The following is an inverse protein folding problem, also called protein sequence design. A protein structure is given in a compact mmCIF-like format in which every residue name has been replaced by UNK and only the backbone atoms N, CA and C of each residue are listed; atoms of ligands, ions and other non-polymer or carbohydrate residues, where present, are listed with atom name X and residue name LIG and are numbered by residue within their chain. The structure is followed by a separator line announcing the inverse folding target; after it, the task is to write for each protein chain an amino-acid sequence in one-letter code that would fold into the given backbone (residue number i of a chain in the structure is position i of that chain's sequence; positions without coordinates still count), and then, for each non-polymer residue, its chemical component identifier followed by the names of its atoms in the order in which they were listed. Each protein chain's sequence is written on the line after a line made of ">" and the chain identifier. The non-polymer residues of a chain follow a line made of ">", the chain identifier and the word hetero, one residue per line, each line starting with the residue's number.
data_IF_697618958726
#
_entry.id   IF_697618958726
#
_cell.length_a   1.000
_cell.length_b   1.000
_cell.length_c   1.000
_cell.angle_alpha   90.00
_cell.angle_beta   90.00
_cell.angle_gamma   90.00
#
_symmetry.space_group_name_H-M   'P 1'
#
loop_
_entity.id
_entity.type
_entity.pdbx_description
1 polymer ?
#
# COMPACT_ATOMS: atom_id res chain seq x y z
N UNK A 1 -6.63 -33.10 45.91
CA UNK A 1 -7.81 -32.57 45.76
C UNK A 1 -7.97 -31.53 44.71
N UNK A 2 -7.56 -30.27 45.03
CA UNK A 2 -8.04 -29.40 44.57
C UNK A 2 -7.16 -29.11 43.07
N UNK A 3 -6.22 -29.74 42.67
CA UNK A 3 -5.93 -29.84 41.28
C UNK A 3 -6.42 -30.54 40.42
N UNK A 4 -7.37 -31.49 40.89
CA UNK A 4 -8.38 -32.57 40.42
C UNK A 4 -9.35 -31.59 39.87
N UNK A 5 -9.65 -30.72 40.45
CA UNK A 5 -11.19 -30.40 40.64
C UNK A 5 -11.19 -28.81 39.98
N UNK A 6 -9.65 -28.43 39.88
CA UNK A 6 -9.07 -27.46 38.73
C UNK A 6 -9.42 -27.56 37.59
N UNK A 7 -8.66 -28.97 37.16
CA UNK A 7 -8.57 -29.46 36.14
C UNK A 7 -10.30 -30.16 35.25
N UNK A 8 -10.62 -30.83 36.44
CA UNK A 8 -12.29 -30.68 36.12
C UNK A 8 -13.05 -29.70 36.04
N UNK A 9 -12.85 -28.58 36.37
CA UNK A 9 -13.58 -27.43 36.58
C UNK A 9 -13.02 -26.71 34.71
N UNK A 10 -11.79 -26.79 34.75
CA UNK A 10 -11.01 -26.01 33.26
C UNK A 10 -11.62 -27.37 32.28
N UNK A 11 -11.49 -28.12 31.93
CA UNK A 11 -12.75 -29.29 31.44
C UNK A 11 -13.89 -28.95 31.22
N UNK A 12 -14.70 -29.01 32.54
CA UNK A 12 -16.03 -28.29 32.44
C UNK A 12 -16.02 -27.21 31.66
N UNK A 13 -15.51 -26.14 31.70
CA UNK A 13 -15.79 -25.12 31.06
C UNK A 13 -15.93 -24.99 29.65
N UNK A 14 -14.29 -25.71 29.48
CA UNK A 14 -14.04 -25.89 27.75
C UNK A 14 -15.27 -26.84 27.39
N UNK A 15 -16.21 -27.84 28.00
CA UNK A 15 -16.77 -28.22 27.53
C UNK A 15 -18.59 -27.55 27.49
N UNK A 16 -18.49 -26.79 28.47
CA UNK A 16 -19.64 -25.81 28.80
C UNK A 16 -19.80 -24.72 27.76
N UNK A 17 -18.47 -24.81 26.72
CA UNK A 17 -18.96 -23.58 25.70
C UNK A 17 -18.36 -24.16 24.42
N UNK A 18 -18.43 -25.51 23.91
CA UNK A 18 -18.70 -26.16 23.15
C UNK A 18 -20.06 -25.64 22.34
N UNK A 19 -21.04 -24.86 22.06
CA UNK A 19 -21.51 -23.82 21.22
C UNK A 19 -21.47 -24.91 20.07
N UNK A 20 -22.51 -26.02 19.40
CA UNK A 20 -22.66 -26.51 18.45
C UNK A 20 -22.76 -24.98 17.41
N UNK A 21 -21.64 -25.42 15.93
CA UNK A 21 -21.63 -24.14 14.96
C UNK A 21 -23.04 -24.07 14.29
N UNK A 22 -23.61 -22.89 14.72
CA UNK A 22 -24.90 -22.65 14.17
C UNK A 22 -25.10 -21.88 13.46
N UNK A 23 -25.70 -21.90 12.37
CA UNK A 23 -26.26 -20.86 11.69
C UNK A 23 -27.69 -20.70 11.91
N UNK A 24 -28.08 -19.50 12.09
CA UNK A 24 -29.35 -18.61 12.00
C UNK A 24 -29.76 -18.13 10.64
N UNK A 25 -30.59 -18.07 10.33
CA UNK A 25 -30.71 -17.27 8.64
C UNK A 25 -31.62 -17.22 8.76
N UNK A 26 -32.73 -15.74 7.91
CA UNK A 26 -33.68 -15.68 7.42
C UNK A 26 -33.72 -15.38 5.92
N UNK A 27 -34.84 -16.60 5.22
CA UNK A 27 -35.15 -15.93 3.75
C UNK A 27 -36.92 -15.84 3.65
N UNK A 28 -37.18 -16.57 2.50
CA UNK A 28 -38.95 -16.18 2.31
C UNK A 28 -39.55 -17.13 2.78
N UNK A 29 -39.09 -18.29 3.49
CA UNK A 29 -40.03 -19.00 4.29
C UNK A 29 -39.92 -18.84 5.91
N UNK A 30 -39.19 -17.47 6.68
CA UNK A 30 -38.88 -16.90 7.42
C UNK A 30 -37.64 -17.23 8.33
N UNK A 31 -37.80 -17.39 9.33
CA UNK A 31 -36.81 -17.67 10.57
C UNK A 31 -36.11 -19.03 10.87
N UNK A 32 -34.97 -19.65 10.48
CA UNK A 32 -34.45 -20.94 10.59
C UNK A 32 -33.46 -21.25 11.06
N UNK A 33 -32.95 -21.98 11.50
CA UNK A 33 -32.01 -22.48 12.40
C UNK A 33 -31.26 -24.04 12.37
N UNK A 34 -30.35 -24.19 12.21
CA UNK A 34 -29.49 -25.49 11.85
C UNK A 34 -28.04 -25.27 12.14
N UNK A 35 -27.36 -26.86 12.28
CA UNK A 35 -26.14 -26.93 12.50
C UNK A 35 -25.61 -26.66 10.65
N UNK A 36 -24.21 -26.16 10.95
CA UNK A 36 -23.49 -26.02 9.45
C UNK A 36 -23.26 -27.22 8.80
N UNK A 37 -23.70 -28.51 9.66
CA UNK A 37 -23.23 -29.76 8.88
C UNK A 37 -24.60 -30.26 8.51
N UNK A 38 -25.74 -29.47 8.52
CA UNK A 38 -26.99 -29.98 8.24
C UNK A 38 -27.35 -29.08 7.00
N UNK A 39 -26.11 -28.12 6.48
CA UNK A 39 -26.52 -27.68 5.43
C UNK A 39 -26.62 -28.59 4.01
N UNK A 40 -27.01 -28.23 3.13
CA UNK A 40 -26.89 -28.72 1.76
C UNK A 40 -26.38 -27.54 0.91
N UNK A 41 -25.06 -27.80 -0.14
CA UNK A 41 -25.30 -26.85 -1.32
C UNK A 41 -26.54 -26.07 -1.41
N UNK A 42 -26.23 -24.25 -1.94
CA UNK A 42 -26.48 -23.25 -2.01
C UNK A 42 -28.21 -23.48 -1.05
N UNK A 43 -28.16 -24.48 -0.10
CA UNK A 43 -29.18 -24.03 1.18
C UNK A 43 -29.39 -22.21 1.61
N UNK A 44 -28.28 -21.76 1.26
CA UNK A 44 -28.13 -20.07 2.10
C UNK A 44 -28.16 -19.07 0.95
N UNK A 45 -28.50 -19.61 0.09
CA UNK A 45 -28.74 -18.38 -1.64
C UNK A 45 -29.41 -17.02 -1.31
N UNK A 46 -30.41 -17.80 -0.69
CA UNK A 46 -31.86 -16.67 -0.82
C UNK A 46 -31.61 -16.02 0.32
N UNK A 47 -30.98 -16.56 1.49
CA UNK A 47 -30.98 -15.83 2.73
C UNK A 47 -30.39 -14.51 2.54
N UNK A 48 -31.43 -13.55 3.75
CA UNK A 48 -31.14 -11.98 3.57
C UNK A 48 -30.48 -11.52 5.01
N UNK A 49 -30.65 -12.63 6.09
CA UNK A 49 -29.80 -12.34 6.94
C UNK A 49 -29.03 -13.79 7.80
N UNK A 50 -27.46 -13.42 8.04
CA UNK A 50 -27.23 -14.74 8.79
C UNK A 50 -27.16 -14.70 10.29
N UNK A 51 -26.91 -15.39 11.40
CA UNK A 51 -25.94 -15.04 12.39
C UNK A 51 -25.27 -16.61 12.52
N UNK A 52 -23.73 -15.94 13.04
CA UNK A 52 -22.80 -17.28 13.10
C UNK A 52 -22.88 -17.47 14.83
N UNK A 53 -22.58 -18.30 15.07
CA UNK A 53 -21.81 -18.89 16.63
C UNK A 53 -21.65 -20.21 17.09
N UNK A 54 -20.44 -20.57 18.08
CA UNK A 54 -19.57 -21.58 18.27
C UNK A 54 -18.37 -21.67 17.80
N UNK A 55 -17.73 -22.82 17.79
CA UNK A 55 -16.65 -22.53 17.33
C UNK A 55 -16.27 -23.24 16.23
N UNK A 56 -16.17 -22.44 15.03
CA UNK A 56 -15.16 -22.77 13.55
C UNK A 56 -13.90 -22.99 13.24
N UNK A 57 -14.00 -24.04 12.33
CA UNK A 57 -12.70 -24.29 11.87
C UNK A 57 -12.73 -24.38 10.24
N UNK A 58 -11.51 -24.51 9.79
CA UNK A 58 -11.16 -24.05 8.27
C UNK A 58 -12.41 -25.35 7.47
N UNK A 59 -12.66 -26.14 7.88
CA UNK A 59 -13.38 -27.15 7.27
C UNK A 59 -15.01 -26.53 7.18
N UNK A 60 -15.41 -26.47 8.20
CA UNK A 60 -17.06 -25.37 9.04
C UNK A 60 -16.89 -23.92 8.09
N UNK A 61 -16.07 -23.27 7.87
CA UNK A 61 -15.32 -22.07 6.71
C UNK A 61 -15.76 -22.25 5.24
N UNK A 62 -15.11 -23.53 5.03
CA UNK A 62 -15.24 -24.31 3.72
C UNK A 62 -16.79 -24.89 3.51
N UNK A 63 -17.74 -25.14 4.05
CA UNK A 63 -18.91 -25.29 3.83
C UNK A 63 -19.58 -24.75 3.93
N UNK A 64 -20.02 -23.50 4.74
CA UNK A 64 -20.28 -21.94 4.78
C UNK A 64 -20.42 -21.27 3.56
N UNK A 65 -18.84 -20.95 2.94
CA UNK A 65 -18.73 -20.37 1.45
C UNK A 65 -19.52 -21.44 0.51
N UNK A 66 -19.72 -22.15 0.45
CA UNK A 66 -19.73 -23.69 -0.41
C UNK A 66 -21.71 -23.53 -0.53
N UNK A 67 -21.94 -22.82 0.95
CA UNK A 67 -23.68 -22.98 0.93
C UNK A 67 -23.92 -21.13 0.34
N UNK A 68 -23.44 -20.37 0.57
CA UNK A 68 -23.45 -19.38 0.07
C UNK A 68 -23.23 -18.85 -1.39
N UNK A 69 -22.09 -19.19 -1.60
CA UNK A 69 -21.06 -18.71 -2.50
C UNK A 69 -20.18 -19.08 -3.92
N UNK A 70 -21.09 -20.47 -4.13
CA UNK A 70 -20.24 -21.78 -4.83
C UNK A 70 -20.32 -21.47 -6.36
N UNK A 71 -19.35 -21.81 -6.89
CA UNK A 71 -19.15 -21.36 -8.58
C UNK A 71 -20.24 -20.76 -9.30
N UNK A 72 -21.57 -20.99 -10.03
CA UNK A 72 -21.99 -19.70 -10.91
C UNK A 72 -23.68 -19.42 -9.97
N UNK A 73 -23.37 -19.93 -8.93
CA UNK A 73 -24.51 -19.28 -7.03
C UNK A 73 -23.72 -18.45 -6.24
N UNK A 74 -24.02 -16.98 -6.15
CA UNK A 74 -23.26 -16.06 -5.47
C UNK A 74 -24.94 -15.56 -4.31
N UNK A 75 -24.86 -15.98 -3.62
CA UNK A 75 -25.90 -14.62 -2.45
C UNK A 75 -26.18 -13.42 -2.44
N UNK A 76 -26.62 -12.75 -3.45
CA UNK A 76 -26.67 -11.64 -3.85
C UNK A 76 -27.42 -10.37 -3.08
N UNK A 77 -28.82 -12.20 -2.22
CA UNK A 77 -29.67 -11.14 -1.54
C UNK A 77 -28.97 -10.45 0.26
N UNK A 78 -27.68 -11.63 0.83
CA UNK A 78 -27.87 -11.34 1.66
C UNK A 78 -27.52 -9.76 2.09
N UNK A 79 -28.47 -9.53 3.17
CA UNK A 79 -28.40 -7.97 3.45
C UNK A 79 -27.53 -7.75 4.94
N UNK A 80 -27.42 -8.72 5.64
CA UNK A 80 -27.04 -8.78 7.26
C UNK A 80 -26.28 -10.36 7.34
N UNK A 81 -24.98 -9.31 8.24
CA UNK A 81 -24.52 -11.01 8.25
C UNK A 81 -23.80 -10.57 9.88
N UNK A 82 -24.08 -11.63 10.93
CA UNK A 82 -23.48 -11.33 12.18
C UNK A 82 -22.74 -12.53 12.54
N UNK A 83 -21.34 -12.28 12.59
CA UNK A 83 -20.48 -13.13 13.30
C UNK A 83 -19.88 -12.71 14.33
N UNK A 84 -20.62 -11.93 15.16
CA UNK A 84 -19.73 -11.62 16.64
C UNK A 84 -19.67 -12.38 17.48
N UNK A 85 -21.06 -13.49 17.43
CA UNK A 85 -20.52 -14.57 18.08
C UNK A 85 -19.51 -16.16 18.11
N UNK A 86 -19.05 -15.63 17.01
CA UNK A 86 -18.09 -16.89 16.79
C UNK A 86 -16.74 -16.71 17.18
N UNK A 87 -16.16 -18.23 17.60
CA UNK A 87 -15.03 -17.95 17.95
C UNK A 87 -14.35 -19.34 16.86
N UNK A 88 -13.05 -19.39 17.14
CA UNK A 88 -11.75 -20.04 15.85
C UNK A 88 -10.95 -21.19 16.55
N UNK A 89 -11.39 -22.37 16.35
CA UNK A 89 -10.47 -23.73 16.90
C UNK A 89 -9.04 -24.00 16.33
N UNK A 90 -8.32 -23.76 16.52
CA UNK A 90 -6.86 -23.91 16.15
C UNK A 90 -6.75 -22.98 15.04
N UNK A 91 -6.04 -22.75 14.08
CA UNK A 91 -5.39 -22.19 13.27
C UNK A 91 -6.31 -21.81 11.59
N UNK A 92 -6.76 -21.56 11.24
CA UNK A 92 -8.24 -21.11 10.32
C UNK A 92 -7.00 -20.71 9.20
N UNK A 93 -6.48 -21.57 8.62
CA UNK A 93 -5.06 -21.20 7.11
C UNK A 93 -5.52 -20.98 6.10
N UNK A 94 -6.72 -21.19 5.85
CA UNK A 94 -7.70 -20.71 4.57
C UNK A 94 -8.51 -19.08 4.50
N UNK A 95 -8.11 -19.22 6.11
CA UNK A 95 -8.90 -18.19 6.59
C UNK A 95 -10.65 -17.80 6.38
N UNK A 96 -10.93 -16.73 6.16
CA UNK A 96 -12.37 -16.17 5.54
C UNK A 96 -12.17 -16.13 4.34
N UNK A 97 -11.45 -16.82 3.05
CA UNK A 97 -11.41 -16.92 1.86
C UNK A 97 -12.49 -16.75 0.81
N UNK A 98 -13.26 -15.58 0.51
CA UNK A 98 -14.51 -15.68 -0.59
C UNK A 98 -15.57 -15.54 0.44
N UNK A 99 -15.76 -15.57 1.69
CA UNK A 99 -16.79 -16.40 2.02
C UNK A 99 -17.93 -15.46 1.79
N UNK A 100 -18.03 -13.78 1.67
CA UNK A 100 -19.02 -12.91 1.09
C UNK A 100 -18.87 -12.49 0.16
N UNK A 101 -17.94 -13.00 -1.09
CA UNK A 101 -17.68 -12.82 -2.19
C UNK A 101 -19.39 -12.63 -2.73
N UNK A 102 -19.20 -11.28 -3.86
CA UNK A 102 -20.35 -11.04 -4.20
C UNK A 102 -21.80 -11.23 -3.59
N UNK A 103 -21.60 -10.44 -2.05
CA UNK A 103 -22.89 -10.50 -1.53
C UNK A 103 -22.86 -9.00 -1.60
N UNK A 104 -23.42 -8.61 -2.87
CA UNK A 104 -23.90 -7.14 -3.29
C UNK A 104 -24.34 -5.91 -2.45
N UNK A 105 -25.60 -7.02 -1.61
CA UNK A 105 -26.48 -6.05 -0.73
C UNK A 105 -26.24 -6.22 0.60
N UNK A 106 -25.02 -6.82 1.23
CA UNK A 106 -24.40 -6.71 2.08
C UNK A 106 -24.07 -5.24 2.85
N UNK A 107 -24.86 -4.82 4.00
CA UNK A 107 -24.51 -3.62 4.32
C UNK A 107 -24.69 -3.24 5.71
N UNK A 108 -24.70 -4.72 6.82
CA UNK A 108 -24.28 -4.58 7.77
C UNK A 108 -23.61 -5.72 7.73
N UNK A 109 -22.78 -5.89 9.03
CA UNK A 109 -21.78 -6.62 9.03
C UNK A 109 -21.33 -6.76 10.91
N UNK A 110 -21.66 -7.76 11.51
CA UNK A 110 -20.47 -7.69 12.84
C UNK A 110 -19.30 -8.85 12.67
N UNK A 111 -18.45 -8.37 12.92
CA UNK A 111 -17.19 -9.21 12.91
C UNK A 111 -16.54 -9.51 14.17
N UNK A 112 -16.60 -10.99 14.53
CA UNK A 112 -15.83 -12.11 15.79
C UNK A 112 -14.78 -10.86 16.18
N UNK A 113 -15.02 -10.56 17.77
CA UNK A 113 -13.67 -9.83 18.50
C UNK A 113 -13.74 -10.91 19.55
N UNK A 114 -13.74 -12.11 19.39
CA UNK A 114 -12.99 -12.80 20.75
C UNK A 114 -11.70 -13.07 20.15
N UNK A 115 -10.30 -13.16 20.96
CA UNK A 115 -9.22 -13.61 21.08
C UNK A 115 -8.80 -14.51 19.77
N UNK A 116 -9.93 -15.56 19.76
CA UNK A 116 -9.48 -16.62 18.67
C UNK A 116 -9.49 -15.84 16.99
N UNK A 117 -9.97 -14.89 17.08
CA UNK A 117 -9.96 -14.30 15.82
C UNK A 117 -8.44 -13.87 15.08
N UNK A 118 -7.37 -13.72 15.90
CA UNK A 118 -5.95 -13.59 15.93
C UNK A 118 -5.69 -15.31 14.89
N UNK A 119 -6.53 -16.45 14.86
CA UNK A 119 -6.59 -17.69 14.10
C UNK A 119 -6.66 -17.56 12.79
N UNK A 120 -6.77 -16.14 12.44
CA UNK A 120 -7.39 -16.05 10.80
C UNK A 120 -6.89 -15.59 10.52
N UNK A 121 -5.82 -16.08 9.03
CA UNK A 121 -4.80 -15.99 8.53
C UNK A 121 -5.50 -15.19 6.76
N UNK A 122 -6.00 -15.48 6.41
CA UNK A 122 -6.60 -14.46 5.11
C UNK A 122 -7.95 -14.39 5.41
N UNK A 123 -7.94 -13.07 4.38
CA UNK A 123 -9.09 -12.46 4.07
C UNK A 123 -8.91 -12.11 2.17
N UNK A 124 -8.78 -13.08 1.92
CA UNK A 124 -8.78 -12.92 0.16
C UNK A 124 -10.17 -12.78 -0.60
N UNK A 125 -10.18 -12.01 -1.04
CA UNK A 125 -11.54 -11.87 -1.69
C UNK A 125 -12.84 -11.92 -0.97
N UNK A 126 -12.59 -11.70 0.18
CA UNK A 126 -13.85 -12.22 1.70
C UNK A 126 -14.74 -10.95 1.21
N UNK A 127 -14.44 -10.02 0.44
CA UNK A 127 -15.80 -9.26 0.63
C UNK A 127 -16.14 -8.62 -0.35
N UNK A 128 -15.26 -9.36 -1.70
CA UNK A 128 -15.19 -8.45 -2.90
C UNK A 128 -16.68 -8.78 -3.72
N UNK A 129 -16.79 -7.55 -4.29
CA UNK A 129 -18.18 -7.20 -4.70
C UNK A 129 -19.56 -6.51 -3.62
N UNK A 130 -18.89 -6.20 -2.24
CA UNK A 130 -19.49 -6.22 -1.03
C UNK A 130 -20.06 -4.77 -1.63
N UNK A 131 -20.79 -4.60 -2.45
CA UNK A 131 -20.82 -3.22 -3.13
C UNK A 131 -21.77 -2.10 -1.84
N UNK A 132 -22.57 -2.20 -1.03
CA UNK A 132 -23.35 -1.93 -0.35
C UNK A 132 -22.49 -2.03 1.04
N UNK A 133 -21.41 -2.68 1.57
CA UNK A 133 -20.95 -2.43 2.89
C UNK A 133 -20.07 -1.21 3.35
N UNK A 134 -20.28 -0.33 3.95
CA UNK A 134 -19.80 1.00 4.26
C UNK A 134 -18.53 0.75 5.23
N UNK A 135 -18.52 -0.30 6.71
CA UNK A 135 -17.96 -0.19 7.09
C UNK A 135 -17.31 -1.81 7.90
N UNK A 136 -16.30 -1.78 8.37
CA UNK A 136 -15.70 -3.30 8.65
C UNK A 136 -14.86 -2.97 9.49
N UNK A 137 -15.31 -3.55 11.00
CA UNK A 137 -13.98 -3.36 12.24
C UNK A 137 -12.96 -5.13 12.10
N UNK A 138 -11.83 -4.86 11.52
CA UNK A 138 -11.14 -5.85 11.72
C UNK A 138 -10.01 -5.83 12.76
N UNK A 139 -10.22 -5.16 13.83
CA UNK A 139 -9.30 -4.97 14.96
C UNK A 139 -8.93 -5.82 15.93
N UNK A 140 -9.15 -7.58 15.97
CA UNK A 140 -9.33 -8.20 16.43
C UNK A 140 -8.55 -9.38 15.62
N UNK A 141 -8.08 -9.21 14.33
CA UNK A 141 -7.64 -10.08 13.23
C UNK A 141 -5.83 -9.60 12.81
N UNK A 142 -5.20 -9.84 14.03
CA UNK A 142 -3.57 -9.65 14.41
C UNK A 142 -2.40 -10.56 13.41
N UNK A 143 -3.06 -11.60 12.73
CA UNK A 143 -2.58 -12.96 12.41
C UNK A 143 -2.33 -12.80 10.65
N UNK A 144 -2.79 -11.44 10.04
CA UNK A 144 -3.34 -11.47 8.48
C UNK A 144 -2.17 -11.61 7.64
N UNK A 145 -2.25 -13.05 6.31
CA UNK A 145 -1.41 -13.06 5.56
C UNK A 145 -1.72 -12.22 4.56
N UNK A 146 -3.02 -12.83 3.86
CA UNK A 146 -3.39 -12.60 2.69
C UNK A 146 -5.08 -11.58 2.70
N UNK A 147 -4.18 -10.41 2.11
CA UNK A 147 -6.03 -9.47 1.61
C UNK A 147 -6.40 -9.61 0.29
N UNK A 148 -5.95 -9.71 -0.65
CA UNK A 148 -5.28 -9.95 -2.03
C UNK A 148 -7.07 -10.24 -2.21
N UNK A 149 -7.93 -8.83 -2.86
CA UNK A 149 -9.05 -8.46 -3.43
C UNK A 149 -10.12 -8.60 -2.08
N UNK A 150 -9.37 -8.11 -0.47
CA UNK A 150 -10.64 -8.60 0.33
C UNK A 150 -11.82 -7.71 0.33
N UNK A 151 -11.76 -6.24 -0.09
CA UNK A 151 -12.62 -5.75 -0.23
C UNK A 151 -12.96 -5.24 -1.77
N UNK A 152 -12.19 -5.58 -2.84
CA UNK A 152 -12.30 -5.18 -4.12
C UNK A 152 -14.01 -4.69 -4.39
N UNK A 153 -14.22 -3.77 -5.21
CA UNK A 153 -15.50 -3.21 -5.56
C UNK A 153 -16.38 -3.21 -4.13
N UNK A 154 -15.81 -2.52 -2.89
CA UNK A 154 -16.62 -2.20 -2.44
C UNK A 154 -16.77 -0.95 -2.38
N UNK A 155 -17.62 -0.43 -3.03
CA UNK A 155 -17.47 0.92 -3.86
C UNK A 155 -18.38 1.71 -2.42
N UNK A 156 -18.90 1.49 -1.98
CA UNK A 156 -19.39 1.70 -0.55
C UNK A 156 -19.05 2.22 0.86
N UNK A 157 -18.05 1.32 1.25
CA UNK A 157 -16.71 1.61 1.92
C UNK A 157 -16.04 2.36 2.37
N UNK A 158 -16.48 3.03 3.68
CA UNK A 158 -16.02 4.35 3.98
C UNK A 158 -14.90 4.23 5.01
N UNK A 159 -14.71 3.23 5.94
CA UNK A 159 -13.77 3.28 6.48
C UNK A 159 -13.48 1.34 7.29
N UNK A 160 -12.14 1.01 6.80
CA UNK A 160 -11.82 -0.49 7.67
C UNK A 160 -11.12 -0.29 8.86
N UNK A 161 -11.66 -0.68 10.05
CA UNK A 161 -10.73 -0.68 11.03
C UNK A 161 -9.46 -1.14 10.87
N UNK A 162 -8.44 -1.56 11.10
CA UNK A 162 -7.27 -2.43 10.93
C UNK A 162 -6.76 -2.50 12.20
N UNK A 163 -6.11 -3.93 12.27
CA UNK A 163 -5.45 -4.28 13.69
C UNK A 163 -4.63 -3.41 13.93
N UNK A 164 -4.20 -3.05 15.34
CA UNK A 164 -3.36 -1.82 15.70
C UNK A 164 -2.23 -2.86 15.74
N UNK A 165 -1.52 -3.77 15.44
CA UNK A 165 -0.47 -4.96 15.18
C UNK A 165 -1.10 -6.38 14.33
N UNK A 166 0.40 -6.62 13.42
CA UNK A 166 0.38 -7.48 12.74
C UNK A 166 1.42 -8.49 12.91
N UNK A 167 1.32 -9.62 13.58
CA UNK A 167 2.07 -10.63 13.64
C UNK A 167 2.30 -11.70 13.21
N UNK A 168 1.76 -11.46 12.04
CA UNK A 168 2.34 -12.26 10.31
C UNK A 168 3.48 -12.34 10.48
N UNK A 169 4.11 -14.02 10.65
CA UNK A 169 5.33 -14.58 10.34
C UNK A 169 5.35 -15.25 9.23
N UNK A 170 4.34 -15.09 8.17
CA UNK A 170 4.40 -15.22 6.94
C UNK A 170 5.60 -15.53 5.88
N UNK A 171 6.36 -16.02 6.23
CA UNK A 171 8.13 -16.35 4.90
C UNK A 171 7.74 -15.60 4.01
N UNK A 172 6.85 -15.65 3.31
CA UNK A 172 6.59 -15.26 1.89
C UNK A 172 6.05 -13.48 1.90
N UNK A 173 5.67 -12.94 2.72
CA UNK A 173 5.22 -11.34 2.95
C UNK A 173 4.09 -11.59 2.89
N UNK A 174 3.46 -10.30 2.78
CA UNK A 174 1.66 -9.56 3.10
C UNK A 174 1.14 -9.83 1.53
N UNK A 175 0.36 -10.11 1.06
CA UNK A 175 -0.40 -9.65 -0.13
C UNK A 175 -1.65 -9.03 0.28
N UNK A 176 -1.49 -7.45 -0.63
CA UNK A 176 -2.70 -6.75 -0.35
C UNK A 176 -3.21 -6.20 -1.49
N UNK A 177 -2.64 -7.01 -2.69
CA UNK A 177 -2.84 -6.66 -4.44
C UNK A 177 -4.71 -6.54 -4.34
N UNK A 178 -5.35 -5.80 -5.33
CA UNK A 178 -6.32 -5.22 -5.08
C UNK A 178 -7.12 -4.90 -3.82
N UNK A 179 -6.74 -5.16 -2.64
CA UNK A 179 -7.63 -5.53 -1.46
C UNK A 179 -8.75 -4.46 -1.31
N UNK A 180 -8.25 -2.91 -1.63
CA UNK A 180 -9.06 -2.03 -1.94
C UNK A 180 -9.45 -1.05 -3.17
N UNK A 181 -9.61 -2.27 -4.30
CA UNK A 181 -9.73 -1.79 -5.71
C UNK A 181 -11.37 -1.61 -5.41
N UNK A 182 -11.60 0.14 -6.47
CA UNK A 182 -12.47 0.56 -6.78
C UNK A 182 -13.40 0.62 -4.81
N UNK A 183 -13.12 0.87 -4.31
CA UNK A 183 -13.53 1.51 -3.03
C UNK A 183 -13.80 2.76 -2.74
N UNK A 184 -14.22 3.21 -3.46
CA UNK A 184 -14.72 4.72 -4.08
C UNK A 184 -14.75 6.13 -3.47
N UNK A 185 -15.68 5.47 -2.02
CA UNK A 185 -15.88 5.85 -1.14
C UNK A 185 -14.93 6.04 0.60
N UNK A 186 -13.72 5.43 0.21
CA UNK A 186 -13.05 5.03 0.98
C UNK A 186 -12.19 6.77 1.51
N UNK A 187 -11.98 6.80 2.57
CA UNK A 187 -11.30 8.30 2.90
C UNK A 187 -9.82 8.47 3.43
N UNK A 188 -9.85 7.17 4.59
CA UNK A 188 -8.49 6.85 5.01
C UNK A 188 -8.12 5.36 5.47
N UNK A 189 -7.16 4.89 5.36
CA UNK A 189 -6.42 4.20 6.08
C UNK A 189 -5.03 3.72 6.39
N UNK A 190 -5.23 3.11 7.61
CA UNK A 190 -3.89 2.89 8.30
C UNK A 190 -3.48 1.58 8.23
N UNK A 191 -2.40 1.14 7.33
CA UNK A 191 -1.82 0.23 7.17
C UNK A 191 -0.04 0.49 8.16
N UNK A 192 -0.17 0.92 9.03
CA UNK A 192 1.14 1.45 10.10
C UNK A 192 2.12 -0.28 10.44
N UNK A 193 0.63 -0.92 11.08
CA UNK A 193 0.72 -2.14 11.66
C UNK A 193 1.36 -3.46 10.87
N UNK A 194 0.83 -3.44 9.19
CA UNK A 194 1.78 -4.00 8.44
C UNK A 194 2.98 -4.28 8.04
N UNK A 195 3.92 -5.37 8.42
CA UNK A 195 5.60 -5.11 7.94
C UNK A 195 5.53 -6.18 7.26
N UNK A 196 6.80 -6.59 6.55
CA UNK A 196 7.00 -7.46 5.45
C UNK A 196 5.39 -7.50 4.23
N UNK A 197 5.32 -6.50 3.66
CA UNK A 197 4.35 -6.61 2.62
C UNK A 197 5.06 -6.76 1.07
N UNK A 198 4.87 -7.75 0.60
CA UNK A 198 5.49 -8.51 -0.92
C UNK A 198 4.18 -7.76 -1.75
N UNK A 199 3.66 -7.58 -1.70
CA UNK A 199 2.46 -7.20 -2.93
C UNK A 199 1.64 -5.95 -2.57
N UNK A 200 1.50 -4.98 -3.06
CA UNK A 200 0.49 -3.41 -2.83
C UNK A 200 0.08 -3.16 -4.36
N UNK A 201 -0.15 -4.38 -5.30
CA UNK A 201 -0.53 -4.04 -7.01
C UNK A 201 -1.81 -3.59 -6.43
N UNK A 202 -2.32 -2.51 -7.21
CA UNK A 202 -4.07 -2.07 -7.36
C UNK A 202 -4.01 -1.91 -5.91
N UNK A 203 -3.84 -2.13 -4.66
CA UNK A 203 -4.41 -2.16 -3.76
C UNK A 203 -5.79 -0.65 -3.52
N UNK A 204 -5.00 0.42 -3.77
CA UNK A 204 -6.12 1.29 -3.83
C UNK A 204 -6.30 1.81 -5.19
N UNK A 205 -6.39 1.18 -6.39
CA UNK A 205 -6.86 1.53 -7.52
C UNK A 205 -8.36 2.35 -7.68
N UNK A 206 -8.36 3.35 -8.48
CA UNK A 206 -10.06 3.78 -8.33
C UNK A 206 -10.52 4.19 -7.00
N UNK A 207 -9.55 4.06 -5.94
CA UNK A 207 -9.92 4.75 -4.69
C UNK A 207 -9.80 6.31 -4.57
N UNK A 208 -11.04 7.02 -5.37
CA UNK A 208 -11.48 8.42 -5.60
C UNK A 208 -11.23 8.96 -4.94
N UNK A 209 -12.00 8.92 -3.20
CA UNK A 209 -12.06 9.43 -2.03
C UNK A 209 -10.90 9.50 -1.42
N UNK A 210 -9.78 8.73 -1.45
CA UNK A 210 -8.45 8.68 -0.76
C UNK A 210 -8.19 10.03 -0.30
N UNK A 211 -8.00 10.15 0.84
CA UNK A 211 -7.14 11.68 1.02
C UNK A 211 -5.91 11.17 2.03
N UNK A 212 -6.15 10.10 2.65
CA UNK A 212 -5.00 9.99 4.00
C UNK A 212 -4.71 7.91 3.58
N UNK A 213 -3.25 7.92 3.81
CA UNK A 213 -2.80 6.64 3.66
C UNK A 213 -1.71 6.34 5.07
N UNK A 214 -1.78 5.55 5.49
CA UNK A 214 -0.62 5.75 6.75
C UNK A 214 -0.05 3.79 6.29
N UNK A 215 1.53 4.13 5.89
CA UNK A 215 1.88 3.51 5.05
C UNK A 215 2.53 2.70 6.52
N UNK A 216 3.27 1.10 6.52
CA UNK A 216 4.39 1.19 7.34
C UNK A 216 5.96 1.96 7.24
N UNK A 217 6.44 2.29 8.53
CA UNK A 217 7.74 2.91 8.24
C UNK A 217 8.87 2.17 7.58
N UNK A 218 9.08 1.14 7.44
CA UNK A 218 10.05 0.18 6.64
C UNK A 218 9.41 -0.84 6.06
N UNK A 219 9.65 -1.01 5.12
CA UNK A 219 9.56 -1.97 4.11
C UNK A 219 10.72 -2.81 3.72
N UNK A 220 11.02 -3.58 3.88
CA UNK A 220 12.92 -4.36 2.88
C UNK A 220 12.57 -5.29 1.92
N UNK A 221 11.41 -5.70 1.80
CA UNK A 221 10.62 -7.06 1.40
C UNK A 221 10.79 -6.64 -0.54
N UNK A 222 11.01 -7.80 -1.32
CA UNK A 222 10.97 -6.88 -3.02
C UNK A 222 9.44 -7.12 -3.22
N UNK A 223 9.21 -6.19 -3.88
CA UNK A 223 7.65 -5.90 -4.51
C UNK A 223 7.07 -5.12 -5.39
N UNK A 224 6.28 -5.16 -6.00
CA UNK A 224 5.74 -3.98 -7.02
C UNK A 224 4.42 -2.91 -6.21
N UNK A 225 4.39 -1.90 -6.53
CA UNK A 225 3.35 -1.00 -6.49
C UNK A 225 2.73 -0.22 -7.79
N UNK A 226 2.62 -1.69 -8.74
CA UNK A 226 1.63 -1.54 -9.92
C UNK A 226 0.39 -1.05 -9.40
N UNK A 227 -0.36 0.43 -10.16
CA UNK A 227 -1.50 0.51 -9.66
C UNK A 227 -2.11 1.05 -8.40
N UNK A 228 -0.68 1.11 -7.38
CA UNK A 228 -1.35 0.83 -5.85
C UNK A 228 -2.47 2.32 -5.73
N UNK A 229 -2.08 3.50 -6.41
CA UNK A 229 -2.95 4.38 -6.13
C UNK A 229 -3.66 5.08 -7.64
N UNK A 230 -3.91 4.42 -8.20
CA UNK A 230 -4.34 4.81 -9.84
C UNK A 230 -5.26 5.35 -9.36
N UNK A 231 -5.61 6.66 -10.09
CA UNK A 231 -7.10 7.30 -10.12
C UNK A 231 -7.47 7.64 -9.00
N UNK A 232 -6.84 7.76 -7.00
CA UNK A 232 -6.75 8.31 -6.19
C UNK A 232 -6.73 9.78 -6.16
N UNK A 233 -8.04 10.20 -6.88
CA UNK A 233 -8.33 11.87 -7.37
C UNK A 233 -8.13 12.68 -6.12
N UNK A 234 -7.96 12.27 -4.81
CA UNK A 234 -8.45 13.50 -3.87
C UNK A 234 -6.91 12.73 -2.87
N UNK A 235 -6.13 12.25 -3.48
CA UNK A 235 -4.81 12.24 -2.61
C UNK A 235 -4.23 12.91 -2.21
N UNK A 236 -3.54 13.64 -1.48
CA UNK A 236 -2.72 14.93 -1.27
C UNK A 236 -1.19 14.27 -1.10
N UNK A 237 -1.16 13.38 -0.28
CA UNK A 237 0.51 13.64 0.08
C UNK A 237 -0.05 11.87 0.46
N UNK A 238 1.21 11.51 0.09
CA UNK A 238 1.95 10.06 0.28
C UNK A 238 3.05 9.86 0.87
N UNK A 239 3.65 9.24 2.02
CA UNK A 239 5.13 8.21 2.31
C UNK A 239 5.03 7.66 1.88
N UNK A 240 6.00 7.03 0.73
CA UNK A 240 6.01 5.47 0.44
C UNK A 240 8.01 5.48 0.98
N UNK A 241 8.40 6.41 1.98
CA UNK A 241 10.13 6.48 1.57
C UNK A 241 10.70 5.32 2.75
N UNK A 242 9.72 4.68 3.83
CA UNK A 242 9.86 3.22 4.28
C UNK A 242 10.21 1.74 3.07
N UNK A 243 9.64 2.21 1.61
CA UNK A 243 9.65 1.04 1.07
C UNK A 243 11.08 0.72 -0.14
N UNK A 244 12.14 0.14 0.45
CA UNK A 244 13.27 0.34 -0.29
C UNK A 244 13.26 -0.61 -1.41
N UNK A 245 12.93 -1.71 -1.56
CA UNK A 245 12.81 -2.79 -2.23
C UNK A 245 11.94 -2.64 -3.63
N UNK A 246 11.65 -1.85 -3.93
CA UNK A 246 10.44 -1.87 -5.05
C UNK A 246 11.08 -1.99 -6.62
N UNK A 247 10.73 -2.74 -7.36
CA UNK A 247 10.76 -3.23 -8.56
C UNK A 247 10.00 -2.39 -9.97
N UNK A 248 8.74 -2.09 -9.09
CA UNK A 248 7.70 -1.53 -10.53
C UNK A 248 6.95 -0.37 -9.45
N UNK A 249 7.11 0.69 -10.25
CA UNK A 249 6.07 1.82 -10.12
C UNK A 249 4.84 2.12 -11.24
N UNK A 250 4.90 1.43 -11.68
CA UNK A 250 4.27 1.59 -12.83
C UNK A 250 2.51 1.77 -12.56
N UNK A 251 2.64 3.36 -12.76
CA UNK A 251 1.19 3.78 -13.22
C UNK A 251 0.59 3.63 -11.86
N UNK A 252 1.84 3.97 -10.55
CA UNK A 252 1.40 3.86 -9.47
C UNK A 252 0.71 4.84 -8.57
N UNK A 253 0.48 6.19 -9.05
CA UNK A 253 0.09 7.41 -9.25
C UNK A 253 -0.75 8.33 -10.71
N UNK A 254 -1.05 7.44 -11.37
CA UNK A 254 -1.43 7.60 -12.51
C UNK A 254 -3.19 8.17 -12.41
N UNK A 255 -3.30 9.79 -12.70
CA UNK A 255 -4.52 10.01 -12.19
C UNK A 255 -4.78 10.81 -10.89
N UNK A 256 -3.50 10.85 -10.13
CA UNK A 256 -3.65 11.46 -8.61
C UNK A 256 -3.90 13.06 -8.94
N UNK A 257 -5.11 13.60 -9.47
CA UNK A 257 -5.00 15.00 -9.66
C UNK A 257 -4.65 16.22 -8.70
N UNK A 258 -4.87 15.79 -7.33
CA UNK A 258 -4.88 16.45 -6.17
C UNK A 258 -3.49 16.35 -5.37
N UNK A 259 -2.35 15.21 -6.04
CA UNK A 259 -1.24 15.17 -5.24
C UNK A 259 -0.29 16.12 -5.17
N UNK A 260 0.07 16.39 -4.29
CA UNK A 260 1.24 17.90 -4.19
C UNK A 260 2.61 17.14 -3.97
N UNK A 261 2.88 16.44 -2.84
CA UNK A 261 3.75 15.69 -2.04
C UNK A 261 4.00 14.17 -2.34
N UNK A 262 4.81 13.23 -2.95
CA UNK A 262 5.43 12.43 -2.76
C UNK A 262 6.73 12.15 -2.00
N UNK A 263 6.99 11.49 -1.13
CA UNK A 263 8.07 11.27 -0.22
C UNK A 263 8.33 9.73 -0.64
N UNK A 264 9.57 9.58 -1.59
CA UNK A 264 10.31 8.68 -2.08
C UNK A 264 11.12 8.09 -1.48
N UNK A 265 11.47 6.79 -1.84
CA UNK A 265 12.64 6.34 -0.62
C UNK A 265 13.85 6.93 -1.09
N UNK A 266 14.62 7.20 0.33
CA UNK A 266 15.46 7.82 0.29
C UNK A 266 17.13 6.88 -0.31
N UNK A 267 16.86 5.91 -0.32
CA UNK A 267 17.49 4.84 -0.83
C UNK A 267 16.78 3.51 -1.73
N UNK A 268 17.51 2.77 -3.30
CA UNK A 268 16.64 1.69 -3.44
C UNK A 268 17.49 0.37 -3.44
N UNK A 269 17.39 -0.79 -3.09
CA UNK A 269 17.45 -1.96 -2.67
C UNK A 269 17.39 -2.73 -4.14
N UNK A 270 16.36 -2.30 -4.97
CA UNK A 270 15.94 -2.92 -6.11
C UNK A 270 17.39 -2.45 -7.22
N UNK A 271 17.10 -3.98 -7.57
CA UNK A 271 18.45 -3.94 -9.05
C UNK A 271 17.82 -3.09 -10.26
N UNK A 272 16.30 -3.06 -10.73
CA UNK A 272 16.09 -2.30 -11.27
C UNK A 272 14.71 -1.72 -11.08
N UNK A 273 14.53 -0.64 -11.89
CA UNK A 273 13.04 0.55 -11.44
C UNK A 273 12.58 0.62 -12.90
N UNK A 274 11.01 0.67 -12.67
CA UNK A 274 10.15 0.79 -13.57
C UNK A 274 8.90 2.31 -13.31
N UNK A 275 9.39 3.48 -14.16
CA UNK A 275 8.72 4.47 -14.13
C UNK A 275 7.40 4.91 -14.62
N UNK A 276 6.82 3.57 -15.83
CA UNK A 276 6.08 4.26 -17.08
C UNK A 276 4.72 4.63 -16.14
N UNK A 277 4.19 6.25 -16.99
CA UNK A 277 3.43 5.88 -16.44
C UNK A 277 3.10 6.91 -14.58
N UNK A 278 4.08 6.64 -14.13
CA UNK A 278 4.02 6.83 -12.88
C UNK A 278 3.21 8.13 -11.74
N UNK A 279 3.57 8.86 -12.36
CA UNK A 279 2.85 10.70 -12.08
C UNK A 279 1.83 11.07 -13.33
N UNK A 280 1.57 10.18 -14.38
CA UNK A 280 1.23 10.73 -15.27
C UNK A 280 -0.46 11.16 -14.84
N UNK A 281 -0.63 12.51 -14.84
CA UNK A 281 -1.79 13.59 -14.42
C UNK A 281 -1.84 14.02 -13.17
N UNK A 282 -0.65 13.34 -12.37
CA UNK A 282 -0.45 14.44 -11.44
C UNK A 282 -0.32 16.06 -11.50
N UNK A 283 -1.51 16.55 -11.64
CA UNK A 283 -1.63 17.82 -12.02
C UNK A 283 -1.08 18.76 -11.14
N UNK A 284 -0.90 18.74 -9.79
CA UNK A 284 -0.36 19.21 -8.80
C UNK A 284 0.88 18.97 -8.29
N UNK A 285 1.77 18.29 -8.72
CA UNK A 285 2.19 17.65 -8.17
C UNK A 285 3.84 18.46 -8.58
N UNK A 286 4.43 19.29 -7.45
CA UNK A 286 5.65 20.18 -7.92
C UNK A 286 6.68 19.86 -7.76
N UNK A 287 7.23 18.68 -6.96
CA UNK A 287 8.24 18.07 -6.68
C UNK A 287 8.54 16.39 -7.10
N UNK A 288 9.26 16.17 -7.47
CA UNK A 288 9.69 14.18 -7.29
C UNK A 288 11.39 14.18 -7.05
N UNK A 289 11.80 13.56 -6.10
CA UNK A 289 13.37 13.25 -6.12
C UNK A 289 13.16 11.45 -6.54
N UNK A 290 13.63 11.24 -7.54
CA UNK A 290 14.22 9.93 -7.75
C UNK A 290 15.96 9.30 -8.01
N UNK A 291 16.12 10.20 -7.42
CA UNK A 291 18.23 9.87 -7.15
C UNK A 291 18.42 8.57 -6.46
N UNK A 292 17.55 8.43 -5.28
CA UNK A 292 18.39 6.91 -5.06
C UNK A 292 17.83 5.76 -5.93
N UNK A 293 16.91 5.73 -7.40
CA UNK A 293 16.89 4.81 -7.99
C UNK A 293 18.33 4.90 -9.24
N UNK A 294 19.21 3.82 -8.84
CA UNK A 294 20.33 3.79 -9.84
C UNK A 294 20.40 3.68 -11.13
N UNK A 295 19.51 2.51 -11.40
CA UNK A 295 18.88 1.92 -12.41
C UNK A 295 17.68 1.87 -13.14
N UNK A 296 17.38 2.87 -13.58
CA UNK A 296 15.75 3.25 -14.35
C UNK A 296 15.92 2.48 -15.45
N UNK A 297 15.04 1.83 -16.40
CA UNK A 297 14.94 1.35 -17.64
C UNK A 297 13.42 1.93 -18.09
N UNK A 298 12.50 2.62 -17.21
CA UNK A 298 11.54 2.86 -18.21
C UNK A 298 11.00 4.00 -17.36
N UNK A 299 10.96 5.07 -18.62
CA UNK A 299 10.31 6.62 -18.34
C UNK A 299 9.38 6.91 -18.80
N UNK A 300 8.69 6.38 -19.83
CA UNK A 300 7.48 6.52 -20.69
C UNK A 300 6.28 7.27 -20.35
N UNK A 301 6.16 7.78 -20.32
CA UNK A 301 4.66 8.82 -19.48
C UNK A 301 5.00 9.58 -18.82
N UNK A 302 6.20 9.00 -17.75
CA UNK A 302 6.55 9.15 -15.60
C UNK A 302 5.39 10.36 -15.25
N UNK A 303 6.00 11.52 -16.56
CA UNK A 303 5.49 13.49 -15.95
C UNK A 303 4.40 13.54 -17.03
N UNK A 304 3.90 12.62 -17.78
CA UNK A 304 2.86 12.87 -18.38
C UNK A 304 1.55 13.66 -17.89
N UNK A 305 1.22 14.75 -18.24
CA UNK A 305 -0.06 15.78 -17.75
C UNK A 305 0.35 16.69 -16.64
N UNK A 306 1.80 16.63 -15.94
CA UNK A 306 2.25 17.06 -14.65
C UNK A 306 2.50 18.89 -14.91
N UNK A 307 1.15 19.46 -14.77
CA UNK A 307 1.30 20.81 -15.54
C UNK A 307 1.88 21.85 -14.32
N UNK A 308 1.67 21.38 -13.16
CA UNK A 308 2.25 21.94 -12.07
C UNK A 308 4.10 22.08 -11.51
N UNK A 309 4.69 20.75 -12.03
CA UNK A 309 5.71 20.51 -12.03
C UNK A 309 6.54 21.58 -12.00
N UNK A 310 7.50 21.60 -10.90
CA UNK A 310 8.68 22.88 -10.64
C UNK A 310 9.70 22.64 -10.85
N UNK A 311 10.64 20.82 -10.26
CA UNK A 311 11.29 20.10 -9.80
C UNK A 311 11.46 18.71 -10.18
N UNK A 312 12.24 18.14 -11.05
CA UNK A 312 12.36 17.00 -11.26
C UNK A 312 13.76 16.52 -10.41
N UNK A 313 14.19 16.06 -10.48
CA UNK A 313 15.53 15.28 -9.95
C UNK A 313 15.23 13.94 -10.43
N UNK A 314 15.98 13.32 -11.85
CA UNK A 314 16.28 12.01 -11.97
C UNK A 314 16.82 10.61 -11.34
N UNK A 315 16.41 9.55 -11.18
CA UNK A 315 17.53 8.42 -10.89
C UNK A 315 18.18 8.31 -12.26
N UNK A 316 19.25 7.51 -12.13
CA UNK A 316 20.07 7.19 -12.89
C UNK A 316 19.72 6.27 -14.20
N UNK A 317 19.26 6.59 -14.96
CA UNK A 317 18.58 6.09 -16.29
C UNK A 317 20.09 5.24 -16.85
N UNK A 318 19.52 3.81 -17.13
CA UNK A 318 20.47 3.07 -18.00
C UNK A 318 20.35 3.11 -19.37
N UNK A 319 21.74 4.18 -19.92
CA UNK A 319 21.86 4.27 -20.83
C UNK A 319 22.05 2.96 -21.87
N UNK A 320 21.64 1.69 -21.81
CA UNK A 320 21.52 0.81 -22.80
C UNK A 320 20.50 0.88 -23.54
N UNK A 321 20.53 1.03 -24.68
CA UNK A 321 19.51 0.65 -25.37
C UNK A 321 17.93 0.61 -25.29
N UNK A 322 17.54 1.62 -24.92
CA UNK A 322 15.70 1.16 -24.66
C UNK A 322 14.92 0.20 -24.99
N UNK A 323 15.33 -0.32 -26.13
CA UNK A 323 15.10 -1.32 -27.31
C UNK A 323 15.10 -2.56 -26.67
N UNK A 324 16.38 -2.38 -26.61
CA UNK A 324 16.31 -4.38 -25.84
C UNK A 324 15.57 -4.81 -24.41
N UNK A 325 15.41 -3.87 -23.88
CA UNK A 325 14.73 -4.30 -22.56
C UNK A 325 13.12 -4.03 -22.27
N UNK A 326 12.68 -3.16 -23.17
CA UNK A 326 11.69 -2.86 -23.94
C UNK A 326 11.06 -2.01 -23.04
N UNK A 327 11.78 -0.96 -22.70
CA UNK A 327 11.33 0.42 -21.86
C UNK A 327 11.48 1.41 -22.89
N UNK A 328 10.83 2.39 -22.29
CA UNK A 328 10.50 3.45 -23.44
C UNK A 328 10.75 5.13 -22.37
N UNK A 329 10.87 5.63 -23.26
CA UNK A 329 11.31 7.40 -22.89
C UNK A 329 10.20 8.42 -23.65
N UNK A 330 9.27 7.64 -24.11
CA UNK A 330 8.27 8.41 -24.87
C UNK A 330 7.29 9.10 -23.71
N UNK A 331 7.05 10.90 -24.55
CA UNK A 331 6.07 11.34 -23.41
C UNK A 331 6.23 11.20 -22.27
N UNK A 332 7.81 11.02 -22.05
CA UNK A 332 8.27 11.45 -20.05
C UNK A 332 7.72 12.93 -19.78
N UNK A 333 7.82 13.93 -20.22
CA UNK A 333 7.50 15.51 -20.02
C UNK A 333 6.66 16.14 -21.01
N UNK A 334 5.57 15.24 -21.74
CA UNK A 334 4.50 16.15 -22.08
C UNK A 334 3.72 16.74 -21.09
N UNK A 335 3.40 18.07 -21.32
CA UNK A 335 2.60 18.76 -20.60
C UNK A 335 3.10 19.49 -19.31
N UNK A 336 4.72 19.08 -18.75
CA UNK A 336 5.26 19.88 -18.28
C UNK A 336 5.42 21.34 -18.48
N UNK A 337 5.38 22.16 -17.21
CA UNK A 337 5.64 23.79 -17.80
C UNK A 337 7.25 23.61 -18.38
N UNK A 338 7.41 25.02 -19.20
CA UNK A 338 8.73 24.89 -19.60
C UNK A 338 9.65 25.88 -18.40
N UNK A 339 9.07 26.21 -17.35
CA UNK A 339 10.00 26.37 -16.35
C UNK A 339 10.35 25.29 -15.48
N UNK A 340 9.67 24.06 -15.43
CA UNK A 340 10.11 23.12 -14.45
C UNK A 340 11.78 22.68 -14.93
N UNK A 341 12.61 22.45 -13.73
CA UNK A 341 13.97 22.01 -14.15
C UNK A 341 14.07 20.66 -13.88
N UNK A 342 15.06 19.94 -14.56
CA UNK A 342 14.99 18.30 -14.30
C UNK A 342 16.67 18.50 -14.32
N UNK A 343 16.63 17.95 -12.88
CA UNK A 343 18.39 17.95 -12.59
C UNK A 343 18.28 16.03 -13.30
N UNK A 344 19.26 16.26 -13.94
CA UNK A 344 19.99 14.77 -14.61
C UNK A 344 20.94 14.22 -13.89
N UNK A 345 20.74 12.92 -13.33
CA UNK A 345 22.17 11.83 -12.75
C UNK A 345 23.20 12.73 -12.98
N UNK A 346 24.03 12.32 -11.50
CA UNK A 346 25.91 12.80 -11.59
C UNK A 346 26.27 12.05 -12.65
N UNK A 347 27.08 12.81 -13.42
CA UNK A 347 27.94 12.40 -14.42
C UNK A 347 27.11 12.44 -16.11
N UNK A 348 25.97 12.80 -15.55
CA UNK A 348 24.82 13.36 -16.98
C UNK A 348 25.04 14.63 -17.47
N UNK A 349 25.46 15.20 -18.54
CA UNK A 349 25.86 16.19 -18.89
C UNK A 349 25.02 16.45 -20.15
N UNK A 350 24.53 15.95 -20.72
CA UNK A 350 23.20 15.73 -22.38
C UNK A 350 21.89 15.10 -21.61
N UNK A 351 20.93 15.56 -22.21
CA UNK A 351 19.86 15.02 -22.24
C UNK A 351 19.86 13.65 -22.98
N UNK A 352 19.29 13.19 -22.86
CA UNK A 352 18.86 11.50 -24.16
C UNK A 352 18.19 12.37 -25.32
N UNK A 353 18.79 12.06 -26.39
CA UNK A 353 17.98 12.41 -27.60
C UNK A 353 15.68 12.47 -28.13
N UNK A 354 16.01 11.04 -26.81
CA UNK A 354 14.22 10.98 -26.98
C UNK A 354 13.22 12.27 -26.31
N UNK A 355 14.61 13.01 -25.53
CA UNK A 355 13.81 14.22 -24.84
C UNK A 355 14.42 15.75 -25.34
N UNK A 356 14.69 15.89 -26.37
CA UNK A 356 15.38 17.02 -27.05
C UNK A 356 14.74 17.84 -27.67
N UNK A 357 12.88 17.26 -27.65
CA UNK A 357 11.68 18.32 -27.69
C UNK A 357 11.09 18.64 -26.34
N UNK A 358 11.70 18.02 -25.24
CA UNK A 358 10.88 18.18 -24.02
C UNK A 358 10.65 19.57 -23.56
N UNK A 359 9.50 20.10 -23.27
CA UNK A 359 9.26 21.66 -22.80
C UNK A 359 9.49 21.75 -21.24
N UNK A 360 10.90 21.28 -20.86
CA UNK A 360 11.98 21.28 -19.76
C UNK A 360 12.88 22.02 -19.94
N UNK A 361 13.42 22.61 -18.81
CA UNK A 361 14.62 23.04 -18.42
C UNK A 361 15.29 21.84 -17.80
N UNK A 362 16.70 21.25 -19.00
CA UNK A 362 17.34 20.40 -18.20
C UNK A 362 19.32 20.78 -17.63
N UNK A 363 18.89 20.26 -16.51
CA UNK A 363 20.40 20.56 -15.31
C UNK A 363 21.28 19.80 -15.61
N UNK A 364 22.45 19.72 -16.00
CA UNK A 364 23.66 18.75 -16.38
C UNK A 364 23.51 18.17 -15.04
N UNK A 365 24.57 17.33 -14.65
CA UNK A 365 25.40 16.93 -13.33
C UNK A 365 24.56 16.60 -12.01
N UNK A 366 23.34 16.55 -12.07
CA UNK A 366 22.39 16.88 -10.64
C UNK A 366 22.35 18.21 -10.45
N UNK A 367 22.94 18.94 -11.05
CA UNK A 367 22.81 20.58 -10.46
C UNK A 367 23.83 21.26 -10.03
N UNK A 368 25.17 20.15 -10.08
CA UNK A 368 26.43 20.42 -9.76
C UNK A 368 27.06 21.90 -10.31
N UNK A 369 26.91 23.00 -9.88
CA UNK A 369 28.22 23.83 -10.58
C UNK A 369 29.64 23.68 -9.89
N UNK A 370 30.16 23.47 -11.10
CA UNK A 370 31.44 23.61 -10.71
C UNK A 370 32.41 25.03 -10.59
N UNK A 371 32.15 25.11 -9.58
CA UNK A 371 33.51 26.46 -8.65
C UNK A 371 34.37 26.26 -8.77
N UNK A 372 35.56 27.31 -9.21
CA UNK A 372 36.88 26.99 -9.68
C UNK A 372 36.85 27.56 -8.36
N UNK A 373 37.65 27.02 -6.76
CA UNK A 373 38.39 27.75 -5.77
C UNK A 373 39.75 27.09 -5.60
N UNK A 374 40.38 27.70 -5.63
CA UNK A 374 42.10 27.59 -5.41
C UNK A 374 43.19 26.80 -6.39
N UNK A 375 41.95 26.59 -7.73
CA UNK A 375 42.30 25.94 -8.56
C UNK A 375 42.60 24.28 -8.44
N UNK A 376 41.52 24.01 -7.69
CA UNK A 376 40.65 22.36 -7.85
C UNK A 376 39.63 22.63 -8.40
N UNK A 377 39.09 22.51 -9.07
CA UNK A 377 37.20 21.73 -9.37
C UNK A 377 37.11 20.88 -8.78
N UNK A 378 36.16 21.50 -7.48
CA UNK A 378 35.40 20.25 -6.87
C UNK A 378 33.76 20.50 -6.95
N UNK A 379 33.18 19.01 -7.34
CA UNK A 379 31.84 19.37 -7.76
C UNK A 379 31.05 19.66 -6.39
N UNK A 380 30.45 20.59 -6.53
CA UNK A 380 29.47 21.12 -5.65
C UNK A 380 28.21 21.35 -6.22
N UNK A 381 27.07 20.07 -5.42
CA UNK A 381 25.72 20.04 -6.08
C UNK A 381 25.03 21.43 -5.79
N UNK A 382 24.14 21.91 -6.65
CA UNK A 382 22.81 23.17 -6.54
C UNK A 382 22.34 23.17 -5.28
N UNK A 383 22.04 22.36 -4.34
CA UNK A 383 22.04 22.47 -3.46
C UNK A 383 22.54 21.81 -2.19
N UNK A 384 23.01 22.41 -0.86
CA UNK A 384 23.92 21.57 -0.21
C UNK A 384 23.07 21.20 0.95
N UNK A 385 22.72 19.95 1.20
CA UNK A 385 21.97 20.01 2.48
C UNK A 385 23.14 19.80 3.47
N UNK A 386 23.16 20.69 5.03
CA UNK A 386 24.50 20.61 6.29
C UNK A 386 23.20 19.93 7.28
N UNK A 387 23.48 18.22 7.69
CA UNK A 387 22.82 17.29 8.53
C UNK A 387 23.81 17.55 9.98
N UNK A 388 23.50 17.63 11.42
CA UNK A 388 23.82 17.56 12.04
C UNK A 388 24.13 15.70 12.16
N UNK A 389 25.73 15.43 13.21
CA UNK A 389 25.28 14.08 13.45
C UNK A 389 24.37 13.23 13.33
N UNK A 390 23.72 13.55 14.08
CA UNK A 390 22.13 12.60 14.22
C UNK A 390 21.09 12.99 13.31
N UNK A 391 21.38 13.55 12.07
CA UNK A 391 20.35 13.09 10.80
C UNK A 391 19.34 14.42 11.06
N UNK A 392 19.85 15.43 11.47
CA UNK A 392 18.45 16.48 11.55
C UNK A 392 19.33 17.69 10.87
N UNK A 393 18.32 18.20 10.26
CA UNK A 393 18.79 18.84 8.60
C UNK A 393 18.74 20.44 9.56
N UNK A 394 19.79 20.87 9.57
CA UNK A 394 20.64 22.56 10.09
C UNK A 394 20.13 23.20 9.27
N UNK A 395 20.62 23.27 7.66
CA UNK A 395 20.53 24.65 7.06
C UNK A 395 20.49 23.60 5.19
N UNK A 396 20.14 24.71 4.61
CA UNK A 396 20.26 24.72 2.78
C UNK A 396 20.93 25.08 2.43
N UNK A 397 22.11 24.97 1.79
CA UNK A 397 22.80 25.92 1.06
C UNK A 397 23.04 25.75 -0.71
N UNK A 398 22.55 27.71 -0.96
CA UNK A 398 22.62 27.15 -2.71
C UNK A 398 24.38 26.66 -3.11
N UNK A 399 24.30 26.31 -3.67
CA UNK A 399 25.97 26.29 -4.72
C UNK A 399 26.74 27.91 -5.05
N UNK A 400 26.33 28.98 -5.09
CA UNK A 400 26.07 30.21 -5.18
C UNK A 400 26.73 30.25 -3.98
N UNK A 401 26.42 29.83 -2.34
CA UNK A 401 27.07 30.21 -1.43
C UNK A 401 27.60 29.24 -0.68
N UNK A 402 27.89 28.49 -1.32
CA UNK A 402 28.48 27.20 -0.58
C UNK A 402 30.16 27.51 -0.21
N UNK A 403 30.76 28.45 -0.49
CA UNK A 403 32.03 28.86 0.07
C UNK A 403 31.97 29.89 1.48
N UNK A 404 30.81 29.92 1.88
CA UNK A 404 29.87 30.40 3.12
C UNK A 404 29.35 29.10 4.01
N UNK A 405 29.26 27.60 3.63
CA UNK A 405 28.91 26.37 3.92
C UNK A 405 28.96 26.34 5.44
N UNK A 406 29.72 26.84 6.26
CA UNK A 406 30.43 27.11 7.95
C UNK A 406 29.96 28.11 8.55
N UNK A 407 29.58 29.48 7.97
CA UNK A 407 29.24 30.00 8.56
C UNK A 407 27.80 30.02 8.98
N UNK A 408 28.13 30.13 10.88
CA UNK A 408 26.84 30.05 11.86
C UNK A 408 26.99 28.36 11.97
N UNK A 409 28.30 27.66 11.69
CA UNK A 409 27.82 26.47 12.65
C UNK A 409 28.94 26.31 13.34
N UNK A 410 28.40 25.89 15.16
CA UNK A 410 28.98 25.41 15.67
C UNK A 410 30.17 24.68 15.84
N UNK A 411 31.22 24.28 16.61
CA UNK A 411 32.48 23.43 16.71
C UNK A 411 31.91 22.14 16.48
N UNK A 412 31.98 21.36 15.43
CA UNK A 412 31.58 20.09 15.36
C UNK A 412 31.64 19.04 13.88
N UNK A 413 31.46 17.60 13.48
CA UNK A 413 30.90 16.83 12.55
C UNK A 413 29.81 17.28 11.90
N UNK A 414 29.38 17.71 10.94
CA UNK A 414 28.20 17.55 9.89
C UNK A 414 28.36 16.57 8.84
N UNK A 415 27.26 16.07 8.19
CA UNK A 415 27.06 15.46 7.45
C UNK A 415 26.80 16.12 5.90
N UNK A 416 27.30 16.87 5.22
CA UNK A 416 26.96 17.50 4.12
C UNK A 416 27.07 16.52 2.51
N UNK A 417 25.95 16.50 1.70
CA UNK A 417 26.65 15.64 0.56
C UNK A 417 26.83 14.37 1.01
N UNK A 418 26.71 13.52 2.21
CA UNK A 418 27.01 12.61 2.04
C UNK A 418 28.18 12.19 3.04
N UNK A 419 29.20 13.03 3.17
CA UNK A 419 30.74 13.24 3.71
C UNK A 419 30.68 13.93 4.78
N UNK A 420 31.28 13.54 5.72
CA UNK A 420 31.71 14.20 6.70
C UNK A 420 32.47 15.57 6.68
N UNK A 421 31.85 16.54 7.10
CA UNK A 421 32.42 18.04 6.93
C UNK A 421 32.82 18.35 8.12
N UNK A 422 34.13 18.88 9.07
CA UNK A 422 34.58 19.28 10.41
C UNK A 422 34.17 20.51 10.47
N UNK A 423 34.01 21.09 11.06
CA UNK A 423 33.99 22.68 11.55
C UNK A 423 34.66 22.73 12.78
N UNK A 424 35.98 23.55 12.59
CA UNK A 424 37.00 23.52 13.62
C UNK A 424 36.88 25.24 14.41
#
# INVERSE_FOLDING_TARGET
>A
MKTKTLLLASLLVAALTAQAQTVEYTDANGKSSKSINEFQDHDLQNATTITLSGAWDDEDLSKLRLVLIQEDYKNKQLKTADLSAMTFSGIISNGMTELFNHCEVLSTLKMPTDASAANVHSFSETFWYCSELTEVDLSAFTGISYFGGAFGSCEKLKTVKMPAKNDCEDIYGIDFSNAFEFCSELTEIDLSAFTNIHDLTGIFDQCRKLTTVKMPAKNTTYMYFNYAFRGCSELRTIDISGFTNVGSFSATFSGCKNLTEVKMPASSESEDAYFRSTFSGCSKLTSVDLRAFTRVTDYKETFHGCTSMEEIYLGTAVIFEPENYGGSYTDTFTDCPSTCKVYLPKGVMEAPEAWRDAPVTFIPDGGGAGIEANGVTEAIPAISHVYSIDGRLIKTVPAAEYSTLKNGLDRGIYIVNGEKMMVE
#
